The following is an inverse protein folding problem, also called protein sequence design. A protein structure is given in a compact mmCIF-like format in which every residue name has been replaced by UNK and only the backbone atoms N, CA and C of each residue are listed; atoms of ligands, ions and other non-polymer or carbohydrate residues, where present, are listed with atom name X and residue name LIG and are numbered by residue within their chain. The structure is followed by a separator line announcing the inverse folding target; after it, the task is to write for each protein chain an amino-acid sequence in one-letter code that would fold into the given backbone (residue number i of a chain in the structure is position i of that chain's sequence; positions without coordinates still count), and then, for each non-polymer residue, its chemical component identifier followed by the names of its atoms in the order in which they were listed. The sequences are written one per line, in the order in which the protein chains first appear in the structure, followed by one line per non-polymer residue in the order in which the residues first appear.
data_IF_190291227002
#
_entry.id   IF_190291227002
#
_cell.length_a   1.000
_cell.length_b   1.000
_cell.length_c   1.000
_cell.angle_alpha   90.00
_cell.angle_beta   90.00
_cell.angle_gamma   90.00
#
_symmetry.space_group_name_H-M   'P 1'
#
loop_
_entity.id
_entity.type
_entity.pdbx_description
1 polymer ?
#
# COMPACT_ATOMS: atom_id res chain seq x y z
N UNK A 1 22.18 5.16 -9.35
CA UNK A 1 20.67 5.32 -9.31
C UNK A 1 20.52 6.11 -10.32
N UNK A 2 19.88 5.86 -11.61
CA UNK A 2 19.54 6.45 -12.37
C UNK A 2 17.82 6.54 -12.42
N UNK A 3 17.04 7.71 -12.29
CA UNK A 3 16.06 8.14 -12.46
C UNK A 3 15.45 8.38 -14.23
N UNK A 4 14.80 7.63 -14.66
CA UNK A 4 14.07 7.58 -16.04
C UNK A 4 13.66 9.04 -16.08
N UNK A 5 13.45 9.53 -17.28
CA UNK A 5 12.79 11.49 -17.47
C UNK A 5 11.20 11.33 -16.91
N UNK A 6 10.73 9.90 -17.49
CA UNK A 6 9.30 9.97 -16.82
C UNK A 6 8.99 9.78 -15.69
N UNK A 7 10.04 9.13 -14.90
CA UNK A 7 9.87 8.85 -13.46
C UNK A 7 10.17 10.18 -12.42
N UNK A 8 10.55 11.30 -12.86
CA UNK A 8 11.25 12.42 -11.95
C UNK A 8 9.09 13.54 -11.57
N UNK A 9 8.22 13.18 -12.52
CA UNK A 9 6.89 13.65 -11.68
C UNK A 9 6.95 13.04 -10.74
N UNK A 10 7.16 12.08 -10.82
CA UNK A 10 6.72 10.98 -9.27
C UNK A 10 7.26 10.93 -8.44
N UNK A 11 9.23 11.11 -8.51
CA UNK A 11 9.79 11.50 -7.48
C UNK A 11 9.62 13.18 -6.83
N UNK A 12 9.65 14.00 -7.79
CA UNK A 12 8.99 15.28 -7.07
C UNK A 12 7.94 15.02 -6.34
N UNK A 13 6.96 14.22 -6.84
CA UNK A 13 5.39 14.42 -5.97
C UNK A 13 5.56 14.20 -5.10
N UNK A 14 6.53 12.93 -4.26
CA UNK A 14 6.79 11.95 -3.60
C UNK A 14 7.50 12.93 -2.63
N UNK A 15 8.62 13.62 -2.74
CA UNK A 15 9.31 14.34 -1.68
C UNK A 15 8.76 15.42 -1.81
N UNK A 16 7.80 15.91 -2.59
CA UNK A 16 6.44 17.31 -2.17
C UNK A 16 5.69 16.99 -1.00
N UNK A 17 5.48 15.88 -1.35
CA UNK A 17 3.90 15.59 -0.03
C UNK A 17 4.64 15.04 1.44
N UNK A 18 6.20 13.99 1.33
CA UNK A 18 6.58 13.68 2.34
C UNK A 18 7.15 15.03 3.25
N UNK A 19 8.02 16.06 2.79
CA UNK A 19 7.97 16.79 3.27
C UNK A 19 7.08 17.85 3.70
N UNK A 20 5.79 18.11 3.18
CA UNK A 20 4.70 18.65 3.36
C UNK A 20 4.26 17.88 4.78
N UNK A 21 4.02 16.89 4.80
CA UNK A 21 3.41 16.08 5.93
C UNK A 21 4.66 16.09 6.68
N UNK A 22 5.72 15.73 6.78
CA UNK A 22 6.27 15.70 7.49
C UNK A 22 6.50 17.18 8.61
N UNK A 23 6.33 18.49 8.28
CA UNK A 23 6.38 19.78 8.84
C UNK A 23 5.35 19.76 9.51
N UNK A 24 4.08 19.18 8.73
CA UNK A 24 2.16 19.16 9.36
C UNK A 24 2.64 18.58 10.58
N UNK A 25 2.83 17.58 10.77
CA UNK A 25 2.84 16.26 11.93
C UNK A 25 3.96 16.96 12.90
N UNK A 26 5.01 17.52 12.89
CA UNK A 26 6.03 17.67 13.57
C UNK A 26 5.60 19.06 13.94
N UNK A 27 4.91 20.14 13.44
CA UNK A 27 3.75 20.85 13.99
C UNK A 27 3.06 20.60 14.73
N UNK A 28 2.36 19.70 15.31
CA UNK A 28 1.53 19.16 15.41
C UNK A 28 1.90 18.40 16.46
N UNK A 29 3.23 18.07 17.15
CA UNK A 29 3.99 16.95 18.11
C UNK A 29 3.42 15.31 17.74
N UNK A 30 2.56 15.40 16.78
CA UNK A 30 2.30 13.80 16.42
C UNK A 30 3.71 12.83 15.95
N UNK A 31 3.83 12.32 17.16
CA UNK A 31 4.81 10.86 16.54
C UNK A 31 4.70 9.68 16.43
N UNK A 32 3.35 9.88 16.59
CA UNK A 32 2.73 8.00 15.64
C UNK A 32 2.96 8.18 13.96
N UNK A 33 2.44 9.84 13.58
CA UNK A 33 2.40 9.60 12.01
C UNK A 33 4.04 10.15 11.21
N UNK A 34 4.58 10.54 12.27
CA UNK A 34 5.74 10.79 12.03
C UNK A 34 6.64 9.66 12.17
N UNK A 35 6.67 8.51 13.09
CA UNK A 35 7.21 7.27 12.70
C UNK A 35 6.83 6.53 11.31
N UNK A 36 5.51 6.62 11.00
CA UNK A 36 4.94 6.06 9.94
C UNK A 36 5.57 7.26 8.22
N UNK A 37 5.98 7.95 8.16
CA UNK A 37 6.93 9.21 7.89
C UNK A 37 8.27 8.29 7.28
N UNK A 38 8.70 7.94 8.42
CA UNK A 38 10.03 7.63 8.49
C UNK A 38 10.00 5.63 7.94
N UNK A 39 8.76 5.01 7.93
CA UNK A 39 8.47 3.77 7.48
C UNK A 39 8.31 4.04 5.96
N UNK A 40 7.80 4.66 5.59
CA UNK A 40 7.86 5.37 3.91
C UNK A 40 8.71 5.92 3.47
N UNK A 41 9.48 6.77 3.89
CA UNK A 41 10.72 7.20 3.37
C UNK A 41 11.52 5.82 3.67
N UNK A 42 11.64 4.53 4.04
CA UNK A 42 12.46 3.89 3.94
C UNK A 42 12.22 2.51 3.05
N UNK A 43 10.94 2.80 2.77
CA UNK A 43 10.72 2.09 1.46
C UNK A 43 10.99 2.71 0.39
N UNK A 44 10.58 4.26 -0.06
CA UNK A 44 10.98 4.98 -0.86
C UNK A 44 12.64 4.79 -1.48
N UNK A 45 13.18 4.67 -0.08
CA UNK A 45 14.61 4.78 -0.17
C UNK A 45 15.13 3.78 -0.88
N UNK A 46 14.29 2.50 -0.70
CA UNK A 46 14.48 1.05 -1.03
C UNK A 46 13.98 0.97 -2.58
N UNK A 47 12.98 1.56 -2.92
CA UNK A 47 12.22 2.03 -4.43
C UNK A 47 13.39 2.37 -5.33
N UNK A 48 13.54 3.41 -4.46
CA UNK A 48 14.88 4.35 -5.45
C UNK A 48 16.43 3.45 -5.68
N UNK A 49 16.77 2.65 -4.27
CA UNK A 49 18.15 1.94 -4.58
C UNK A 49 17.71 1.05 -5.58
N UNK A 50 17.00 -0.14 -5.68
CA UNK A 50 16.35 -0.72 -6.62
C UNK A 50 15.67 -0.39 -8.03
N UNK A 51 15.63 0.54 -8.47
CA UNK A 51 14.69 0.75 -9.40
C UNK A 51 15.31 0.47 -10.77
N UNK A 52 16.44 0.06 -11.00
CA UNK A 52 17.58 0.27 -12.21
C UNK A 52 17.21 -1.16 -12.34
N UNK A 53 17.69 -2.58 -10.90
CA UNK A 53 17.39 -3.40 -11.10
C UNK A 53 16.22 -4.25 -10.98
N UNK A 54 15.10 -3.50 -10.57
CA UNK A 54 13.81 -4.21 -10.54
C UNK A 54 12.88 -3.81 -11.85
N UNK A 55 13.51 -2.41 -12.32
CA UNK A 55 12.69 -2.03 -13.82
C UNK A 55 11.36 -1.42 -13.54
N UNK A 56 10.88 -0.82 -12.09
CA UNK A 56 9.73 -0.95 -12.13
C UNK A 56 8.75 -0.19 -13.13
N UNK A 57 7.32 -0.64 -13.68
CA UNK A 57 6.90 0.06 -14.66
C UNK A 57 5.96 1.46 -13.34
N UNK A 58 6.13 2.48 -14.58
CA UNK A 58 5.79 3.89 -13.86
C UNK A 58 4.06 3.64 -13.01
N UNK A 59 3.24 2.72 -14.19
CA UNK A 59 2.29 2.24 -13.48
C UNK A 59 1.97 1.74 -11.92
N UNK A 60 3.06 0.70 -11.57
CA UNK A 60 3.03 0.61 -10.26
C UNK A 60 3.87 1.63 -9.28
N UNK A 61 4.64 2.84 -10.19
CA UNK A 61 5.38 3.55 -9.44
C UNK A 61 4.38 5.00 -8.62
N UNK A 62 3.23 5.18 -9.52
CA UNK A 62 2.09 5.74 -9.33
C UNK A 62 1.46 5.56 -8.62
N UNK A 63 1.05 4.13 -8.75
CA UNK A 63 0.00 3.24 -7.61
C UNK A 63 0.67 3.20 -6.44
N UNK A 64 1.72 2.87 -6.12
CA UNK A 64 2.87 3.06 -4.63
C UNK A 64 3.19 4.47 -4.25
N UNK A 65 3.01 5.64 -5.20
CA UNK A 65 2.59 7.07 -4.96
C UNK A 65 1.56 7.38 -3.99
N UNK A 66 0.50 7.05 -4.59
CA UNK A 66 -0.81 7.10 -4.34
C UNK A 66 -1.33 6.50 -3.14
N UNK A 67 -0.86 4.89 -3.03
CA UNK A 67 -0.45 4.71 -1.56
C UNK A 67 -0.39 4.94 -0.19
N UNK A 68 1.27 5.96 -0.58
CA UNK A 68 1.93 6.49 0.15
C UNK A 68 0.95 7.70 0.77
N UNK A 69 0.60 7.93 -0.55
CA UNK A 69 -0.19 9.82 -0.03
C UNK A 69 -1.62 9.23 0.48
N UNK A 70 -2.41 8.54 0.31
CA UNK A 70 -2.94 8.02 1.12
C UNK A 70 -2.99 7.73 2.47
N UNK A 71 -2.24 6.87 2.93
CA UNK A 71 -1.75 7.40 4.15
C UNK A 71 -1.40 8.04 4.56
N UNK A 72 -0.72 9.10 4.71
CA UNK A 72 -0.37 10.14 4.76
C UNK A 72 -2.03 11.19 5.23
N UNK A 73 -2.61 11.43 3.56
CA UNK A 73 -3.78 11.99 4.08
C UNK A 73 -4.49 11.25 5.39
N UNK A 74 -4.58 10.20 5.44
CA UNK A 74 -5.44 9.08 6.41
C UNK A 74 -5.14 9.56 7.97
N UNK A 75 -4.03 9.72 8.31
CA UNK A 75 -3.77 10.13 9.41
C UNK A 75 -3.33 11.61 10.29
N UNK A 76 -3.22 12.35 8.59
CA UNK A 76 -2.93 13.77 8.60
C UNK A 76 -4.17 15.24 8.92
N UNK A 77 -5.14 14.18 8.38
CA UNK A 77 -6.59 15.19 7.80
C UNK A 77 -7.67 14.77 9.55
N UNK A 78 -7.90 15.82 9.72
CA UNK A 78 -8.35 15.62 10.88
C UNK A 78 -10.26 15.91 10.60
N UNK A 79 -11.07 15.06 10.89
CA UNK A 79 -12.15 14.43 10.47
C UNK A 79 -13.19 14.63 12.23
N UNK A 80 -13.76 15.79 12.30
CA UNK A 80 -13.99 15.93 13.50
C UNK A 80 -13.33 15.24 14.91
N UNK A 81 -13.46 14.58 15.46
CA UNK A 81 -13.15 13.78 16.92
C UNK A 81 -11.61 12.82 16.28
N UNK A 82 -11.54 12.90 15.25
CA UNK A 82 -10.84 11.43 14.84
C UNK A 82 -10.03 11.73 13.59
N UNK A 83 -9.09 11.25 12.77
CA UNK A 83 -8.44 11.76 11.67
C UNK A 83 -9.30 10.60 10.56
N UNK A 84 -8.64 10.69 8.97
CA UNK A 84 -9.40 10.22 8.18
C UNK A 84 -9.26 8.30 8.43
N UNK A 85 -8.38 7.97 8.56
CA UNK A 85 -8.65 6.53 8.71
C UNK A 85 -9.76 6.02 9.40
N UNK A 86 -10.22 6.82 10.44
CA UNK A 86 -11.20 6.19 11.68
C UNK A 86 -12.57 6.63 11.02
N UNK A 87 -12.61 7.46 9.60
CA UNK A 87 -13.91 7.39 9.13
C UNK A 87 -14.57 6.47 8.29
N UNK A 88 -15.99 6.21 8.53
CA UNK A 88 -16.82 5.49 8.10
C UNK A 88 -17.25 6.05 6.04
N UNK A 89 -16.47 5.38 5.30
CA UNK A 89 -17.32 5.61 3.95
C UNK A 89 -18.54 5.05 3.94
N UNK A 90 -18.76 3.30 3.91
CA UNK A 90 -20.02 3.09 3.75
C UNK A 90 -20.29 1.81 4.79
N UNK A 91 -21.14 2.15 5.91
CA UNK A 91 -21.54 1.13 6.95
C UNK A 91 -22.02 -0.57 6.25
N UNK A 92 -20.96 -1.10 6.14
CA UNK A 92 -21.51 -2.47 5.83
C UNK A 92 -22.29 -3.53 6.96
N UNK A 93 -21.97 -3.55 8.08
CA UNK A 93 -21.82 -4.19 8.98
C UNK A 93 -22.77 -3.41 10.36
N UNK A 94 -23.53 -3.96 11.01
CA UNK A 94 -24.08 -3.15 12.02
C UNK A 94 -23.16 -3.09 13.77
N UNK A 95 -22.40 -4.36 13.16
CA UNK A 95 -21.71 -4.80 13.91
C UNK A 95 -20.13 -4.51 14.19
N UNK A 96 -19.88 -5.03 13.09
CA UNK A 96 -18.22 -4.41 13.03
C UNK A 96 -18.16 -3.20 12.18
N UNK A 97 -16.87 -2.18 12.19
CA UNK A 97 -17.08 -0.76 11.65
C UNK A 97 -16.60 -1.16 9.76
N UNK A 98 -17.21 -2.12 9.33
CA UNK A 98 -16.70 -2.48 7.96
C UNK A 98 -16.86 -1.20 6.69
N UNK A 99 -15.57 -0.75 5.93
CA UNK A 99 -15.34 0.18 5.27
C UNK A 99 -15.04 1.19 5.59
N UNK A 100 -14.32 1.62 6.58
CA UNK A 100 -13.87 2.98 6.87
C UNK A 100 -12.34 2.91 5.58
N UNK A 101 -12.37 4.80 5.60
CA UNK A 101 -11.26 4.79 5.30
C UNK A 101 -9.96 3.95 5.35
N UNK A 102 -9.45 3.74 5.81
CA UNK A 102 -8.28 2.40 6.37
C UNK A 102 -9.04 1.43 5.43
N UNK A 103 -9.82 0.65 5.36
CA UNK A 103 -10.22 -0.65 4.80
C UNK A 103 -9.85 -0.26 2.70
N UNK A 104 -10.27 1.10 2.59
CA UNK A 104 -9.72 1.59 1.04
C UNK A 104 -8.80 1.85 1.13
N UNK A 105 -7.76 2.12 1.56
CA UNK A 105 -6.21 2.21 1.78
C UNK A 105 -5.25 0.90 1.33
N UNK A 106 -6.30 -0.17 2.20
CA UNK A 106 -5.86 -1.63 2.21
C UNK A 106 -5.92 -2.04 1.10
N UNK A 107 -7.17 -1.96 0.81
CA UNK A 107 -7.54 -2.58 -1.02
C UNK A 107 -6.89 -1.65 -2.07
N UNK A 108 -6.80 -0.73 -2.15
CA UNK A 108 -5.73 -0.04 -2.76
C UNK A 108 -4.02 -0.47 -2.98
N UNK A 109 -3.82 0.03 -1.68
CA UNK A 109 -2.06 -0.50 -1.29
C UNK A 109 -1.55 -2.09 -2.02
N UNK A 110 -2.64 -2.85 -1.55
CA UNK A 110 -2.01 -4.40 -1.59
C UNK A 110 -2.19 -4.96 -3.12
N UNK A 111 -3.84 -3.80 -3.31
CA UNK A 111 -3.56 -4.47 -4.74
C UNK A 111 -2.35 -4.01 -5.53
N UNK A 112 -2.13 -2.67 -5.28
CA UNK A 112 -0.56 -2.42 -6.32
C UNK A 112 0.50 -3.35 -5.67
N UNK A 113 0.78 -3.57 -4.10
CA UNK A 113 1.54 -4.73 -4.27
C UNK A 113 1.61 -6.07 -4.74
N UNK A 114 0.14 -6.11 -4.77
CA UNK A 114 0.19 -7.33 -6.05
C UNK A 114 0.79 -7.42 -7.04
N UNK A 115 0.10 -6.38 -7.50
CA UNK A 115 1.02 -6.08 -9.06
C UNK A 115 2.49 -5.95 -8.91
N UNK A 116 3.35 -5.28 -8.31
CA UNK A 116 4.62 -5.49 -7.80
C UNK A 116 5.13 -6.92 -7.18
N UNK A 117 4.49 -7.80 -6.81
CA UNK A 117 4.66 -9.60 -6.76
C UNK A 117 4.61 -9.76 -7.97
N UNK A 118 3.75 -9.78 -8.60
CA UNK A 118 3.60 -10.48 -10.04
C UNK A 118 5.05 -9.56 -11.19
N UNK A 119 4.56 -8.57 -10.90
CA UNK A 119 5.88 -8.05 -11.74
C UNK A 119 7.29 -7.99 -11.48
N UNK A 120 7.94 -8.36 -10.09
CA UNK A 120 9.18 -9.74 -9.65
C UNK A 120 8.87 -10.90 -10.17
N UNK A 121 7.95 -11.49 -10.20
CA UNK A 121 7.90 -12.71 -10.65
C UNK A 121 7.90 -12.89 -11.84
N UNK A 122 7.28 -12.40 -12.77
CA UNK A 122 7.21 -12.77 -13.97
C UNK A 122 8.57 -12.85 -14.60
N UNK A 123 9.17 -11.99 -14.59
CA UNK A 123 10.91 -11.97 -15.31
C UNK A 123 11.48 -14.15 -15.41
N UNK A 124 10.74 -14.26 -13.70
CA UNK A 124 11.07 -15.70 -13.49
C UNK A 124 10.57 -16.88 -13.94
N UNK A 125 9.38 -16.25 -14.41
CA UNK A 125 8.45 -17.68 -14.73
C UNK A 125 8.66 -18.10 -16.76
N UNK A 126 8.46 -19.14 -16.81
CA UNK A 126 8.54 -19.68 -17.90
C UNK A 126 7.33 -19.28 -18.67
N UNK A 127 7.69 -18.82 -20.58
CA UNK A 127 7.07 -18.16 -21.49
C UNK A 127 5.99 -18.64 -21.69
N UNK A 128 5.70 -19.98 -21.90
CA UNK A 128 5.00 -20.89 -22.10
C UNK A 128 3.60 -21.39 -20.97
N UNK A 129 4.14 -20.85 -19.53
CA UNK A 129 3.21 -21.43 -18.44
C UNK A 129 1.96 -21.23 -18.41
N UNK A 130 1.22 -22.55 -18.47
CA UNK A 130 -0.06 -23.05 -18.29
C UNK A 130 -0.79 -22.89 -16.75
N UNK A 131 -0.25 -23.53 -15.97
CA UNK A 131 -1.13 -23.18 -14.60
C UNK A 131 -1.06 -22.21 -13.80
N UNK A 132 -1.58 -21.58 -14.04
CA UNK A 132 -2.14 -20.24 -13.86
C UNK A 132 -3.24 -20.04 -12.64
N UNK A 133 -3.67 -21.34 -12.51
CA UNK A 133 -4.43 -21.40 -10.91
C UNK A 133 -3.70 -21.53 -10.32
N UNK A 134 -2.16 -22.41 -10.15
CA UNK A 134 -1.30 -22.43 -9.19
C UNK A 134 -0.35 -20.62 -8.96
N UNK A 135 -0.10 -20.13 -10.55
CA UNK A 135 0.56 -18.79 -10.06
C UNK A 135 -0.37 -17.72 -9.19
N UNK A 136 -1.84 -17.93 -9.63
CA UNK A 136 -2.69 -17.15 -8.96
C UNK A 136 -3.26 -17.07 -7.29
N UNK A 137 -2.92 -18.65 -7.07
CA UNK A 137 -2.56 -18.51 -5.57
C UNK A 137 -1.12 -17.97 -4.69
N UNK A 138 0.04 -18.21 -5.77
CA UNK A 138 0.77 -17.50 -5.53
C UNK A 138 1.21 -16.30 -5.61
N UNK A 139 0.51 -15.61 -6.20
CA UNK A 139 0.54 -14.27 -6.48
C UNK A 139 -0.53 -13.44 -5.23
N UNK A 140 -1.58 -13.78 -5.22
CA UNK A 140 -2.54 -13.45 -3.91
C UNK A 140 -1.81 -14.03 -2.99
N UNK A 141 -1.51 -14.51 -2.47
CA UNK A 141 -0.97 -15.16 -1.08
C UNK A 141 0.25 -14.17 -0.98
N UNK A 142 1.42 -13.96 -1.72
CA UNK A 142 2.54 -13.40 -1.79
C UNK A 142 1.89 -12.16 -1.38
N UNK A 143 1.04 -11.31 -1.96
CA UNK A 143 0.57 -9.88 -1.97
C UNK A 143 -0.54 -9.57 -0.53
N UNK A 144 -0.70 -10.73 -0.15
CA UNK A 144 -1.98 -10.69 1.27
C UNK A 144 -0.25 -10.93 2.41
N UNK A 145 1.08 -11.45 1.79
CA UNK A 145 1.97 -11.46 3.07
C UNK A 145 2.75 -9.77 3.08
N UNK A 146 2.70 -9.24 1.83
CA UNK A 146 2.93 -7.87 2.17
C UNK A 146 2.19 -6.86 2.62
N UNK A 147 0.82 -7.49 2.63
CA UNK A 147 -0.38 -7.48 3.91
C UNK A 147 0.24 -7.13 5.21
N UNK A 148 0.45 -8.65 5.67
CA UNK A 148 0.53 -9.09 6.90
C UNK A 148 2.30 -8.03 7.44
N UNK A 149 2.85 -7.48 6.59
CA UNK A 149 3.83 -7.22 6.82
C UNK A 149 3.56 -5.46 7.02
N UNK A 150 2.70 -5.19 6.51
CA UNK A 150 2.04 -3.71 7.17
C UNK A 150 1.63 -3.88 8.49
N UNK A 151 0.95 -4.91 8.79
CA UNK A 151 0.55 -5.35 10.15
C UNK A 151 1.30 -4.99 11.51
N UNK A 152 2.16 -5.94 10.80
CA UNK A 152 3.54 -6.00 11.89
C UNK A 152 4.21 -4.99 11.65
N UNK A 153 4.45 -3.71 11.28
CA UNK A 153 4.52 -1.92 11.09
C UNK A 153 3.99 -1.38 11.82
N UNK A 154 2.55 -1.77 12.11
CA UNK A 154 1.38 -1.36 12.83
C UNK A 154 1.77 -1.56 14.18
N UNK A 155 1.56 -2.78 14.19
CA UNK A 155 2.02 -3.33 15.67
C UNK A 155 2.97 -2.67 16.29
N UNK A 156 4.70 -2.40 15.63
CA UNK A 156 5.55 -2.05 16.00
C UNK A 156 5.60 -0.93 16.81
N UNK A 157 4.61 -0.32 15.89
CA UNK A 157 4.30 1.46 15.86
C UNK A 157 3.24 1.66 17.16
N UNK A 158 2.54 0.73 17.56
CA UNK A 158 1.60 0.81 18.66
C UNK A 158 2.45 0.42 19.91
N UNK A 159 3.61 -0.68 19.98
CA UNK A 159 4.58 -0.79 21.09
C UNK A 159 5.19 0.56 21.05
N UNK A 160 6.05 0.85 20.24
CA UNK A 160 6.64 2.00 20.54
C UNK A 160 6.07 3.65 20.94
N UNK A 161 4.92 3.53 20.50
CA UNK A 161 4.18 4.95 21.04
C UNK A 161 2.87 4.72 21.71
N UNK A 162 3.13 5.19 23.06
CA UNK A 162 1.99 5.02 24.01
C UNK A 162 1.00 6.04 23.47
N UNK A 163 -0.48 5.19 23.20
CA UNK A 163 -1.53 5.78 22.83
C UNK A 163 -1.72 5.71 21.26
N UNK A 164 -1.61 4.82 20.47
CA UNK A 164 -1.64 5.48 18.77
C UNK A 164 -3.43 5.35 18.50
N UNK A 165 -3.95 5.28 17.34
CA UNK A 165 -5.17 5.67 17.40
C UNK A 165 -5.61 4.27 16.14
N UNK A 166 -4.69 3.35 16.15
CA UNK A 166 -4.46 2.44 14.84
C UNK A 166 -4.22 0.96 15.88
N UNK A 167 -4.94 -0.09 15.10
CA UNK A 167 -4.63 -1.51 15.87
C UNK A 167 -5.90 -1.95 16.23
N UNK A 168 -5.53 -3.28 17.35
CA UNK A 168 -6.66 -4.11 17.70
C UNK A 168 -7.24 -5.08 16.71
N UNK A 169 -7.59 -6.13 17.30
CA UNK A 169 -7.62 -7.46 16.46
C UNK A 169 -9.16 -7.35 15.36
N UNK A 170 -9.78 -6.70 16.44
CA UNK A 170 -10.63 -6.15 14.42
C UNK A 170 -10.59 -5.53 13.73
N UNK A 171 -9.57 -4.51 13.99
CA UNK A 171 -9.22 -3.48 12.82
C UNK A 171 -8.43 -4.33 11.88
N UNK A 172 -7.27 -5.29 12.58
CA UNK A 172 -5.73 -5.79 11.58
C UNK A 172 -6.67 -6.91 10.94
N UNK A 173 -8.02 -7.59 11.43
CA UNK A 173 -8.52 -9.03 10.64
C UNK A 173 -9.30 -8.10 9.47
N UNK A 174 -10.01 -7.15 9.47
CA UNK A 174 -10.89 -6.26 8.43
C UNK A 174 -9.49 -5.81 7.57
N UNK A 175 -8.57 -5.60 7.98
CA UNK A 175 -7.36 -4.98 6.75
C UNK A 175 -6.66 -5.86 6.24
N UNK A 176 -6.62 -7.38 6.85
CA UNK A 176 -6.54 -8.53 6.25
C UNK A 176 -7.28 -8.74 5.23
N UNK A 177 -8.48 -8.33 5.45
CA UNK A 177 -9.88 -9.16 4.77
C UNK A 177 -9.43 -7.86 3.11
N UNK A 178 -9.17 -6.50 3.63
CA UNK A 178 -9.07 -5.74 2.60
C UNK A 178 -8.50 -5.71 1.82
N UNK A 179 -7.13 -6.48 2.14
CA UNK A 179 -5.82 -6.97 1.75
C UNK A 179 -6.27 -7.88 0.82
N UNK A 180 -7.10 -8.73 1.29
CA UNK A 180 -7.20 -10.00 0.42
C UNK A 180 -7.93 -9.14 -1.19
N UNK A 181 -9.31 -8.48 -0.88
CA UNK A 181 -10.17 -7.82 -1.76
C UNK A 181 -8.93 -6.92 -2.38
N UNK A 182 -7.84 -6.60 -2.47
CA UNK A 182 -7.05 -5.91 -3.53
C UNK A 182 -6.29 -6.72 -4.05
N UNK A 183 -5.78 -8.02 -3.41
CA UNK A 183 -4.97 -9.01 -3.81
C UNK A 183 -5.58 -9.10 -5.21
N UNK A 184 -7.08 -9.86 -4.80
CA UNK A 184 -7.99 -10.35 -5.83
C UNK A 184 -8.59 -9.43 -6.58
N UNK A 185 -8.17 -8.11 -6.51
CA UNK A 185 -8.75 -7.66 -8.11
C UNK A 185 -7.55 -7.19 -8.66
N UNK A 186 -6.31 -7.02 -8.36
CA UNK A 186 -5.15 -6.93 -8.69
C UNK A 186 -5.18 -8.11 -9.63
N UNK A 187 -5.11 -9.26 -9.32
CA UNK A 187 -5.13 -11.10 -10.07
C UNK A 187 -5.87 -10.89 -11.19
N UNK A 188 -7.54 -10.16 -10.90
CA UNK A 188 -8.37 -9.80 -12.04
C UNK A 188 -7.82 -8.97 -13.46
N UNK A 189 -7.16 -8.10 -12.65
CA UNK A 189 -6.80 -6.81 -13.50
C UNK A 189 -5.86 -7.74 -14.30
N UNK A 190 -4.39 -8.61 -13.47
CA UNK A 190 -3.58 -9.01 -14.27
C UNK A 190 -3.91 -9.76 -15.56
N UNK A 191 -5.12 -10.83 -15.23
CA UNK A 191 -5.65 -11.89 -16.23
C UNK A 191 -6.20 -11.06 -17.42
N UNK A 192 -7.02 -10.07 -17.05
CA UNK A 192 -7.30 -9.25 -18.28
C UNK A 192 -6.24 -8.88 -19.00
N UNK A 193 -5.35 -7.84 -18.83
CA UNK A 193 -4.22 -7.63 -19.41
C UNK A 193 -3.64 -8.85 -20.18
N UNK A 194 -3.08 -9.91 -19.77
CA UNK A 194 -2.19 -10.92 -20.15
C UNK A 194 -2.94 -11.34 -21.17
N UNK A 195 -4.58 -11.67 -21.02
CA UNK A 195 -5.23 -12.11 -22.13
C UNK A 195 -5.49 -10.86 -23.40
N UNK A 196 -5.20 -10.21 -22.83
CA UNK A 196 -5.77 -8.87 -24.10
C UNK A 196 -4.17 -9.09 -24.96
N UNK A 197 -2.89 -9.39 -24.18
CA UNK A 197 -1.56 -9.57 -24.84
C UNK A 197 -1.24 -10.38 -25.83
N UNK A 198 -2.60 -11.46 -25.51
CA UNK A 198 -2.31 -12.68 -26.36
C UNK A 198 -3.07 -12.83 -27.73
N UNK A 199 -3.68 -11.93 -27.49
CA UNK A 199 -4.61 -11.47 -29.13
C UNK A 199 -3.89 -10.47 -29.91
#
# INVERSE_FOLDING_TARGET
MTIRKDQWPILILNLSYLVGFAAFYASRQNYEFLLYIGVIVVFFVLILFTNERVRYTNGILWGLTLWGLLHMCGGGIPVGDKVLYGQMLIPLSDTYPVFRFDQLVHIIGFGVATLLIYHLLKPLLRPDLKQWTALSIVVVMAGLGVGALNEVVEFLAVVLVPETGVGGYENTALDLVADLIGAVLALAYIRVCDAKAKR
#
